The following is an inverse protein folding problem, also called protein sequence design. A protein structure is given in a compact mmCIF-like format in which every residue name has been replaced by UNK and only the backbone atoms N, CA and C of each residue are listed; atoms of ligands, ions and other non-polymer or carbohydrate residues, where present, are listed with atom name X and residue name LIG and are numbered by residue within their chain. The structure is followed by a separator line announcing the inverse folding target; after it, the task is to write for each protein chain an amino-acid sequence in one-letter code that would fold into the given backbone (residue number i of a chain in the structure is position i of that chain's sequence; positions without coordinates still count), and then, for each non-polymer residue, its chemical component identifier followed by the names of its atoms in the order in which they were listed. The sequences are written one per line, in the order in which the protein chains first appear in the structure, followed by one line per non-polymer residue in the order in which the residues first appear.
data_IF_225676140187
#
_entry.id   IF_225676140187
#
_cell.length_a   1.000
_cell.length_b   1.000
_cell.length_c   1.000
_cell.angle_alpha   90.00
_cell.angle_beta   90.00
_cell.angle_gamma   90.00
#
_symmetry.space_group_name_H-M   'P 1'
#
loop_
_entity.id
_entity.type
_entity.pdbx_description
1 polymer ?
#
# COMPACT_ATOMS: atom_id res chain seq x y z
N UNK A 1 10.23 -10.17 13.42
CA UNK A 1 9.40 -10.30 12.63
C UNK A 1 9.15 -9.75 10.79
N UNK A 2 8.35 -10.83 10.20
CA UNK A 2 8.41 -10.42 8.74
C UNK A 2 7.17 -9.27 8.50
N UNK A 3 7.11 -8.50 8.00
CA UNK A 3 6.79 -7.40 7.52
C UNK A 3 7.19 -7.08 6.15
N UNK A 4 6.54 -5.89 5.29
CA UNK A 4 7.06 -5.80 3.76
C UNK A 4 7.46 -3.84 4.45
N UNK A 5 8.62 -3.82 3.65
CA UNK A 5 9.33 -2.29 3.76
C UNK A 5 8.27 -1.51 4.01
N UNK A 6 7.25 -1.05 3.29
CA UNK A 6 6.51 -0.37 2.81
C UNK A 6 5.57 -0.32 4.51
N UNK A 7 5.50 -1.04 5.34
CA UNK A 7 4.53 -1.48 6.38
C UNK A 7 4.98 -0.58 7.74
N UNK A 8 4.03 0.45 7.74
CA UNK A 8 4.45 1.74 9.00
C UNK A 8 4.74 1.38 10.68
N UNK A 9 5.44 1.72 10.99
CA UNK A 9 5.46 1.60 12.53
C UNK A 9 5.23 3.24 13.35
N UNK A 10 4.48 2.86 14.41
CA UNK A 10 4.51 4.36 14.96
C UNK A 10 5.66 4.32 15.73
N UNK A 11 6.23 5.62 15.38
CA UNK A 11 7.58 6.08 16.39
C UNK A 11 7.02 7.26 17.30
N UNK A 12 6.93 6.89 18.51
CA UNK A 12 6.54 7.77 19.43
C UNK A 12 7.34 9.30 19.53
N UNK A 13 9.15 9.13 19.43
CA UNK A 13 9.62 10.31 19.17
C UNK A 13 9.33 11.53 17.88
N UNK A 14 8.95 10.83 16.89
CA UNK A 14 8.51 11.38 15.71
C UNK A 14 6.71 11.71 15.47
N UNK A 15 6.36 11.19 16.11
CA UNK A 15 4.78 11.24 16.36
C UNK A 15 4.26 10.78 15.40
N UNK A 16 4.40 10.17 14.53
CA UNK A 16 4.60 9.38 12.83
C UNK A 16 4.79 7.81 12.53
N UNK A 17 4.24 7.50 11.66
CA UNK A 17 3.85 6.25 11.64
C UNK A 17 5.25 6.22 10.19
N UNK A 18 6.27 5.46 10.58
CA UNK A 18 7.71 5.17 9.50
C UNK A 18 7.40 4.00 8.97
N UNK A 19 7.51 4.18 7.59
CA UNK A 19 7.68 2.60 6.89
C UNK A 19 9.25 2.39 7.57
N UNK A 20 8.80 0.47 7.44
CA UNK A 20 10.20 0.00 7.82
C UNK A 20 11.67 -0.06 7.42
N UNK A 21 11.67 0.48 5.88
CA UNK A 21 12.65 1.02 5.15
C UNK A 21 12.92 2.29 6.02
N UNK A 22 11.85 3.00 6.46
CA UNK A 22 13.12 4.10 6.48
C UNK A 22 13.47 3.99 7.79
N UNK A 23 13.04 3.34 8.41
CA UNK A 23 13.73 2.67 10.28
C UNK A 23 15.14 2.92 10.92
N UNK A 24 15.78 2.85 11.93
CA UNK A 24 17.12 2.58 11.74
C UNK A 24 17.32 1.83 13.31
N UNK A 25 18.34 1.38 13.06
CA UNK A 25 18.64 0.53 14.29
C UNK A 25 18.84 1.35 15.80
N UNK A 26 18.30 1.25 16.53
CA UNK A 26 17.84 1.87 17.90
C UNK A 26 16.44 3.22 18.06
N UNK A 27 15.95 3.30 16.75
CA UNK A 27 14.45 3.67 16.73
C UNK A 27 13.83 2.86 17.92
N UNK A 28 12.77 3.49 18.26
CA UNK A 28 11.79 3.42 19.37
C UNK A 28 10.59 2.95 18.75
N UNK A 29 9.94 1.67 18.69
CA UNK A 29 8.66 1.74 18.35
C UNK A 29 7.61 1.22 19.50
N UNK A 30 6.51 2.04 19.33
CA UNK A 30 5.50 1.73 20.32
C UNK A 30 4.85 0.41 20.38
N UNK A 31 4.87 -0.58 21.52
CA UNK A 31 4.41 -1.52 21.90
C UNK A 31 3.54 -1.53 23.32
N UNK A 32 2.72 -2.89 23.08
CA UNK A 32 2.00 -3.17 24.30
C UNK A 32 2.92 -4.03 25.41
N UNK A 33 4.18 -3.82 26.02
CA UNK A 33 4.80 -4.63 26.83
C UNK A 33 3.71 -4.59 28.11
N UNK A 34 3.14 -6.12 28.17
CA UNK A 34 2.45 -6.36 29.38
C UNK A 34 1.70 -5.81 30.57
N UNK A 35 1.24 -4.38 30.50
CA UNK A 35 0.72 -3.94 31.47
C UNK A 35 0.43 -1.97 30.56
N UNK A 36 -0.67 -2.09 30.77
CA UNK A 36 -1.83 -0.47 31.26
C UNK A 36 -0.68 0.93 30.24
N UNK A 37 0.26 0.62 30.19
CA UNK A 37 0.53 2.33 29.98
C UNK A 37 1.08 2.67 28.58
N UNK A 38 0.99 3.59 28.05
CA UNK A 38 0.98 4.13 26.51
C UNK A 38 2.68 4.16 26.57
N UNK A 39 3.57 3.90 27.11
CA UNK A 39 4.88 4.20 27.16
C UNK A 39 5.66 3.11 26.92
N UNK A 40 5.06 2.17 26.51
CA UNK A 40 6.55 0.94 26.44
C UNK A 40 6.56 0.78 25.10
N UNK A 41 8.29 0.64 24.64
CA UNK A 41 8.47 0.99 23.47
C UNK A 41 9.33 -0.59 23.41
N UNK A 42 9.75 -1.01 22.02
CA UNK A 42 10.67 -1.80 21.41
C UNK A 42 11.72 -1.51 20.56
N UNK A 43 13.04 -2.00 20.89
CA UNK A 43 13.86 -0.96 20.06
C UNK A 43 14.25 -1.75 18.57
N UNK A 44 14.20 -1.36 17.57
CA UNK A 44 14.88 -1.98 16.21
C UNK A 44 16.48 -1.99 16.68
N UNK A 45 16.91 -3.46 16.70
CA UNK A 45 17.89 -3.93 16.86
C UNK A 45 18.71 -4.29 15.39
N UNK A 46 17.59 -4.64 14.40
CA UNK A 46 18.79 -4.49 13.05
C UNK A 46 17.15 -4.55 12.34
N UNK A 47 17.84 -4.17 10.58
CA UNK A 47 16.35 -4.67 9.77
C UNK A 47 17.33 -5.46 8.69
N UNK A 48 16.87 -6.64 8.50
CA UNK A 48 17.38 -7.64 7.32
C UNK A 48 16.24 -7.56 6.07
N UNK A 49 16.64 -7.69 4.22
CA UNK A 49 15.83 -8.27 3.68
C UNK A 49 15.71 -9.47 3.78
N UNK A 50 14.70 -10.22 4.43
CA UNK A 50 14.35 -12.12 4.18
C UNK A 50 13.78 -12.33 2.81
N UNK A 51 13.45 -12.16 1.99
CA UNK A 51 12.91 -12.25 0.94
C UNK A 51 12.38 -11.07 -0.32
N UNK A 52 12.92 -11.03 -1.27
CA UNK A 52 12.25 -9.89 -2.28
C UNK A 52 11.07 -9.53 -2.62
N UNK A 53 10.56 -11.03 -2.85
CA UNK A 53 9.16 -11.10 -3.12
C UNK A 53 8.77 -12.20 -2.28
N UNK A 54 7.21 -11.96 -1.95
CA UNK A 54 6.99 -13.15 -0.33
C UNK A 54 5.32 -13.56 -0.60
N UNK A 55 4.50 -14.25 0.00
CA UNK A 55 3.18 -14.25 -0.33
C UNK A 55 3.11 -13.08 1.63
N UNK A 56 1.99 -11.93 1.63
CA UNK A 56 1.85 -11.20 2.70
C UNK A 56 0.34 -11.74 2.73
N UNK A 57 0.02 -11.09 4.49
CA UNK A 57 -0.99 -10.89 4.66
C UNK A 57 -1.64 -9.68 5.50
N UNK A 58 -2.70 -9.42 5.50
CA UNK A 58 -3.56 -8.34 5.77
C UNK A 58 -4.70 -7.90 6.97
N UNK A 59 -5.07 -7.40 7.36
CA UNK A 59 -6.36 -7.39 8.71
C UNK A 59 -6.68 -6.01 8.29
N UNK A 60 -7.85 -5.54 7.50
CA UNK A 60 -8.35 -4.51 7.41
C UNK A 60 -9.69 -4.18 8.70
N UNK A 61 -8.94 -2.79 9.41
CA UNK A 61 -9.85 -2.74 10.94
C UNK A 61 -10.44 -1.75 10.00
N UNK A 62 -11.44 -1.20 11.14
CA UNK A 62 -12.46 -0.02 9.92
C UNK A 62 -12.13 1.39 10.33
N UNK A 63 -12.27 1.19 11.65
CA UNK A 63 -11.66 2.44 12.44
C UNK A 63 -10.67 2.41 12.59
N UNK A 64 -9.73 3.61 12.33
CA UNK A 64 -8.77 3.89 12.53
C UNK A 64 -7.14 3.26 11.98
N UNK A 65 -7.78 1.98 11.20
CA UNK A 65 -6.70 1.30 10.55
C UNK A 65 -5.33 0.90 11.36
N UNK A 66 -5.31 0.87 12.45
CA UNK A 66 -4.25 0.74 13.21
C UNK A 66 -4.69 -0.96 14.10
N UNK A 67 -3.43 -1.73 14.66
CA UNK A 67 -3.74 -3.09 15.17
C UNK A 67 -2.14 -3.12 15.78
N UNK A 68 -2.05 -3.78 16.83
CA UNK A 68 -0.77 -4.21 17.53
C UNK A 68 -0.33 -5.94 16.74
N UNK A 69 0.57 -6.02 16.29
CA UNK A 69 0.99 -7.11 15.75
C UNK A 69 2.33 -8.23 15.90
N UNK A 70 1.93 -9.26 15.98
CA UNK A 70 3.04 -10.20 16.69
C UNK A 70 3.61 -10.40 18.37
N UNK A 71 4.48 -10.88 18.20
CA UNK A 71 4.89 -11.42 19.83
C UNK A 71 5.56 -10.15 20.35
N UNK A 72 5.88 -9.04 19.72
CA UNK A 72 6.60 -7.79 19.83
C UNK A 72 5.29 -6.85 20.05
N UNK A 73 3.84 -7.31 20.17
CA UNK A 73 2.85 -6.39 20.16
C UNK A 73 3.19 -4.71 19.25
N UNK A 74 3.22 -4.83 18.76
CA UNK A 74 4.11 -3.39 18.25
C UNK A 74 2.99 -2.43 16.95
N UNK A 75 2.76 -1.31 17.79
CA UNK A 75 1.46 -0.54 16.79
C UNK A 75 1.91 -0.45 15.31
N UNK A 76 1.05 -1.07 14.45
CA UNK A 76 1.38 -0.46 12.98
C UNK A 76 -0.03 0.01 12.41
N UNK A 77 0.09 0.72 11.08
CA UNK A 77 -1.03 1.15 9.99
C UNK A 77 -1.24 0.24 9.23
N UNK A 78 -1.97 0.30 8.43
CA UNK A 78 -2.42 -0.69 7.54
C UNK A 78 -3.26 0.00 6.44
N UNK A 79 -3.94 0.90 6.28
CA UNK A 79 -4.42 1.90 5.03
C UNK A 79 -3.60 3.17 4.63
N UNK A 80 -4.02 3.66 3.52
CA UNK A 80 -2.92 4.95 3.12
C UNK A 80 -3.14 5.92 2.59
N UNK A 81 -4.12 7.14 2.25
CA UNK A 81 -3.82 8.13 3.36
C UNK A 81 -5.15 7.82 3.85
N UNK A 82 -5.31 8.42 5.32
CA UNK A 82 -6.33 7.79 5.57
C UNK A 82 -6.92 9.52 6.05
N UNK A 83 -8.39 9.80 5.76
CA UNK A 83 -8.71 11.20 6.18
C UNK A 83 -9.32 10.81 7.04
N UNK A 84 -9.06 10.81 8.34
CA UNK A 84 -9.95 11.11 9.61
C UNK A 84 -11.12 11.84 9.24
N UNK A 85 -12.43 10.75 9.92
CA UNK A 85 -13.35 12.22 9.57
C UNK A 85 -13.36 12.92 10.98
N UNK A 86 -13.73 14.25 10.38
CA UNK A 86 -13.85 15.42 11.28
C UNK A 86 -14.50 15.50 12.83
N UNK A 87 -13.09 15.72 14.09
CA UNK A 87 -13.75 15.35 15.44
C UNK A 87 -13.33 14.00 15.58
N UNK A 88 -12.70 12.83 15.25
CA UNK A 88 -12.04 11.63 15.69
C UNK A 88 -11.15 11.78 17.12
N UNK A 89 -10.09 12.90 16.80
CA UNK A 89 -9.21 13.21 18.07
C UNK A 89 -10.16 13.86 18.96
N UNK A 90 -10.84 14.67 19.29
CA UNK A 90 -12.01 14.77 20.54
C UNK A 90 -13.23 15.83 20.65
N UNK A 91 -14.43 15.45 20.55
CA UNK A 91 -15.23 16.16 21.10
C UNK A 91 -15.80 15.77 22.51
N UNK A 92 -15.59 15.84 23.39
CA UNK A 92 -15.65 15.90 24.69
C UNK A 92 -17.21 15.17 24.70
N UNK A 93 -17.99 14.36 25.16
CA UNK A 93 -19.40 14.25 25.51
C UNK A 93 -19.61 13.20 26.01
N UNK A 94 -20.18 12.90 27.18
CA UNK A 94 -20.82 12.01 28.42
C UNK A 94 -21.87 11.33 27.92
N UNK A 95 -22.17 10.82 27.58
CA UNK A 95 -23.21 10.02 28.20
C UNK A 95 -22.83 8.31 27.61
N UNK A 96 -23.53 7.07 28.53
CA UNK A 96 -23.47 6.29 28.26
C UNK A 96 -24.94 5.99 27.43
N UNK A 97 -24.75 4.75 26.53
CA UNK A 97 -25.63 3.09 26.70
C UNK A 97 -24.95 2.75 25.59
N UNK A 98 -25.49 1.49 25.86
CA UNK A 98 -24.90 0.19 24.56
C UNK A 98 -25.70 0.39 23.74
N UNK A 99 -24.92 -0.34 22.32
CA UNK A 99 -25.34 -1.14 21.19
C UNK A 99 -24.50 -1.92 20.80
N UNK A 100 -25.12 -3.43 20.82
CA UNK A 100 -24.86 -4.45 20.27
C UNK A 100 -24.59 -4.85 19.38
N UNK A 101 -23.42 -5.55 19.17
CA UNK A 101 -22.83 -6.32 17.88
C UNK A 101 -23.83 -6.64 16.32
N UNK A 102 -22.80 -5.99 15.55
CA UNK A 102 -23.48 -6.01 14.26
C UNK A 102 -21.60 -6.39 13.53
N UNK A 103 -21.57 -7.87 13.71
CA UNK A 103 -20.34 -8.35 12.89
C UNK A 103 -20.49 -8.40 11.60
N UNK A 104 -20.00 -7.40 10.10
CA UNK A 104 -20.36 -7.68 9.29
C UNK A 104 -19.89 -9.02 8.29
N UNK A 105 -20.25 -9.45 7.28
CA UNK A 105 -20.04 -10.99 6.58
C UNK A 105 -18.54 -11.17 6.24
N UNK A 106 -18.08 -11.91 6.38
CA UNK A 106 -16.78 -12.63 5.86
C UNK A 106 -16.77 -13.03 4.48
N UNK A 107 -16.39 -12.15 3.76
CA UNK A 107 -16.76 -12.38 1.95
C UNK A 107 -15.80 -13.36 1.49
N UNK A 108 -15.62 -14.22 1.33
CA UNK A 108 -14.62 -15.14 0.31
C UNK A 108 -13.08 -14.77 0.10
N UNK A 109 -12.28 -15.24 0.59
CA UNK A 109 -10.74 -15.32 0.11
C UNK A 109 -10.31 -13.98 0.18
N UNK A 110 -9.96 -12.93 0.80
CA UNK A 110 -9.28 -11.59 0.35
C UNK A 110 -8.15 -11.76 -0.63
N UNK A 111 -8.03 -11.10 -1.52
CA UNK A 111 -6.88 -11.20 -2.92
C UNK A 111 -5.60 -11.01 -2.10
N UNK A 112 -5.19 -12.36 -2.08
CA UNK A 112 -3.34 -12.09 -1.36
C UNK A 112 -2.86 -10.91 -2.19
N UNK A 113 -2.53 -10.46 -1.14
CA UNK A 113 -1.56 -8.90 -1.30
C UNK A 113 0.34 -9.64 -1.11
N UNK A 114 0.78 -8.65 -1.86
CA UNK A 114 2.40 -8.43 -1.55
C UNK A 114 2.73 -7.35 -1.73
N UNK A 115 4.37 -7.34 -1.91
CA UNK A 115 4.91 -6.14 -1.98
C UNK A 115 6.17 -6.26 -2.25
N UNK A 116 6.77 -5.44 -3.01
CA UNK A 116 7.99 -5.12 -3.77
C UNK A 116 9.06 -4.25 -3.06
N UNK A 117 10.07 -4.78 -2.34
CA UNK A 117 10.90 -4.37 -1.73
C UNK A 117 12.47 -4.35 -2.82
N UNK A 118 12.39 -5.11 -3.84
CA UNK A 118 13.48 -4.65 -4.23
C UNK A 118 13.24 -4.65 -5.76
N UNK A 119 14.48 -3.06 -6.19
CA UNK A 119 13.72 -2.52 -7.55
C UNK A 119 14.99 -2.51 -8.76
N UNK A 120 15.33 -3.56 -8.35
CA UNK A 120 16.68 -3.41 -9.30
C UNK A 120 15.91 -3.55 -10.57
N UNK A 121 16.78 -3.32 -11.69
CA UNK A 121 16.31 -3.04 -13.06
C UNK A 121 14.82 -2.20 -13.23
N UNK A 122 14.10 -1.56 -12.19
CA UNK A 122 13.31 -1.03 -12.89
C UNK A 122 13.39 0.18 -13.20
N UNK A 123 12.73 0.77 -14.64
CA UNK A 123 13.48 1.98 -15.54
C UNK A 123 14.06 3.39 -13.90
N UNK A 124 14.68 4.06 -14.48
CA UNK A 124 15.71 5.31 -13.83
C UNK A 124 14.21 6.31 -14.34
N UNK A 125 13.67 6.95 -13.78
CA UNK A 125 13.10 8.59 -13.78
C UNK A 125 11.80 7.70 -13.92
N UNK A 126 10.73 6.59 -13.93
CA UNK A 126 10.12 6.55 -13.10
C UNK A 126 9.79 5.97 -11.74
N UNK A 127 8.16 6.76 -11.74
CA UNK A 127 7.94 6.92 -9.85
C UNK A 127 7.45 5.11 -9.81
N UNK A 128 8.17 4.54 -8.64
CA UNK A 128 8.11 3.29 -8.14
C UNK A 128 7.07 3.46 -7.33
N UNK A 129 5.82 2.73 -7.32
CA UNK A 129 4.70 2.55 -6.72
C UNK A 129 5.04 1.91 -5.65
N UNK A 130 4.22 2.43 -4.58
CA UNK A 130 3.75 2.05 -3.01
C UNK A 130 2.91 0.84 -2.50
N UNK A 131 3.22 0.10 -1.88
CA UNK A 131 3.00 -1.72 -2.52
C UNK A 131 1.51 -1.20 -0.92
N UNK A 132 0.47 -1.54 -0.78
CA UNK A 132 0.39 -3.30 -1.06
C UNK A 132 -0.42 -3.55 -2.28
N UNK A 133 0.78 -4.65 -3.12
CA UNK A 133 -0.31 -5.37 -4.48
C UNK A 133 -1.22 -5.61 -4.32
N UNK A 134 -1.83 -6.56 -5.26
CA UNK A 134 -2.88 -7.37 -5.58
C UNK A 134 -2.85 -7.60 -7.11
N UNK A 135 -2.50 -9.02 -7.11
CA UNK A 135 -2.88 -9.56 -8.91
C UNK A 135 -4.38 -10.02 -9.15
N UNK A 136 -5.03 -9.09 -9.58
CA UNK A 136 -6.03 -9.15 -10.19
C UNK A 136 -6.14 -10.04 -11.52
N UNK A 137 -7.47 -10.57 -10.99
CA UNK A 137 -7.93 -11.53 -12.80
C UNK A 137 -9.09 -11.52 -12.99
N UNK A 138 -9.49 -12.04 -13.93
CA UNK A 138 -10.67 -12.30 -14.45
C UNK A 138 -11.80 -11.46 -14.80
N UNK A 139 -13.16 -11.63 -13.70
CA UNK A 139 -13.40 -9.84 -14.32
C UNK A 139 -13.23 -8.92 -14.00
N UNK A 140 -12.70 -8.70 -12.27
CA UNK A 140 -12.45 -7.44 -12.14
C UNK A 140 -10.99 -7.10 -12.81
N UNK A 141 -10.32 -7.91 -12.99
CA UNK A 141 -9.40 -7.37 -14.14
C UNK A 141 -10.14 -6.64 -15.22
N UNK A 142 -10.34 -7.15 -16.22
CA UNK A 142 -10.94 -6.57 -16.94
C UNK A 142 -12.11 -5.53 -16.65
N UNK A 143 -12.83 -4.88 -15.85
CA UNK A 143 -13.41 -4.26 -15.21
C UNK A 143 -12.16 -3.00 -15.09
N UNK A 144 -10.98 -3.17 -14.37
CA UNK A 144 -10.33 -2.40 -13.93
C UNK A 144 -9.56 -1.94 -15.42
N UNK A 145 -9.23 -2.72 -15.90
CA UNK A 145 -8.42 -2.31 -17.57
C UNK A 145 -9.10 -1.64 -18.35
N UNK A 146 -10.59 -1.48 -18.00
CA UNK A 146 -11.37 -0.89 -19.64
C UNK A 146 -11.68 0.23 -19.09
N UNK A 147 -11.96 0.61 -17.47
CA UNK A 147 -11.83 2.09 -16.76
C UNK A 147 -10.95 2.48 -17.08
N UNK A 148 -9.60 2.05 -16.75
CA UNK A 148 -8.34 2.08 -16.95
C UNK A 148 -7.62 3.11 -18.90
N UNK A 149 -8.05 2.61 -19.54
CA UNK A 149 -8.32 2.65 -21.32
C UNK A 149 -9.03 3.42 -21.76
N UNK A 150 -10.39 3.65 -20.78
CA UNK A 150 -11.37 5.25 -21.02
C UNK A 150 -11.02 6.37 -20.22
N UNK A 151 -10.29 6.37 -19.07
CA UNK A 151 -9.27 6.97 -18.39
C UNK A 151 -7.90 7.82 -19.19
N UNK A 152 -7.27 6.91 -19.46
CA UNK A 152 -6.42 7.34 -20.09
C UNK A 152 -6.21 8.02 -22.19
N UNK A 153 -7.59 7.27 -22.25
CA UNK A 153 -8.14 7.53 -23.90
C UNK A 153 -8.30 9.52 -23.26
N UNK A 154 -9.11 9.70 -22.09
CA UNK A 154 -9.55 11.10 -21.80
C UNK A 154 -8.30 12.13 -21.67
N UNK A 155 -7.55 11.61 -21.17
CA UNK A 155 -6.14 12.20 -20.68
C UNK A 155 -5.45 12.84 -22.03
N UNK A 156 -5.35 11.74 -22.96
CA UNK A 156 -4.57 11.81 -24.27
C UNK A 156 -5.18 12.86 -24.90
N UNK A 157 -6.85 13.57 -25.15
CA UNK A 157 -7.73 14.19 -25.70
C UNK A 157 -7.17 15.41 -24.96
N UNK A 158 -7.58 15.89 -23.58
CA UNK A 158 -7.78 16.24 -23.01
C UNK A 158 -6.02 17.37 -23.29
N UNK A 159 -4.83 16.60 -22.74
CA UNK A 159 -3.79 17.09 -23.10
C UNK A 159 -3.15 17.35 -23.96
N UNK A 160 -3.48 16.83 -25.10
CA UNK A 160 -3.71 17.02 -26.67
C UNK A 160 -2.27 16.36 -27.00
N UNK A 161 -2.31 14.72 -25.80
CA UNK A 161 -1.19 13.64 -26.22
C UNK A 161 -1.35 12.95 -27.66
N UNK A 162 -2.14 13.04 -28.15
CA UNK A 162 -2.86 12.28 -29.42
C UNK A 162 -1.82 12.76 -30.44
N UNK A 163 -1.08 11.47 -31.35
CA UNK A 163 -0.10 11.23 -32.32
C UNK A 163 1.23 11.27 -31.42
N UNK A 164 1.55 12.26 -30.50
CA UNK A 164 2.91 12.36 -29.55
C UNK A 164 3.21 11.39 -29.48
N UNK A 165 4.62 10.71 -29.67
CA UNK A 165 5.34 9.77 -28.43
C UNK A 165 5.72 9.36 -27.12
N UNK A 166 4.50 9.73 -26.71
CA UNK A 166 3.91 9.63 -25.36
C UNK A 166 3.06 8.66 -24.79
N UNK A 167 3.12 7.78 -23.70
CA UNK A 167 1.51 6.78 -23.35
C UNK A 167 1.57 7.20 -22.12
N UNK A 168 0.46 7.82 -21.66
CA UNK A 168 -0.21 7.65 -20.42
C UNK A 168 -0.10 6.08 -19.64
N UNK A 169 0.82 6.02 -18.57
CA UNK A 169 1.39 4.91 -18.34
C UNK A 169 0.33 5.09 -16.20
N UNK A 170 0.28 4.22 -15.72
CA UNK A 170 -0.07 3.83 -14.29
C UNK A 170 0.86 3.48 -13.42
N UNK A 171 1.36 4.22 -12.78
CA UNK A 171 2.73 4.08 -11.53
C UNK A 171 2.04 2.91 -10.77
N UNK A 172 1.13 2.62 -10.17
CA UNK A 172 1.05 0.74 -9.83
C UNK A 172 -0.09 0.31 -10.97
N UNK A 173 0.36 -0.36 -11.80
CA UNK A 173 -0.11 -1.46 -12.85
C UNK A 173 -1.79 -1.60 -12.13
N UNK A 174 -2.69 -1.33 -12.95
CA UNK A 174 -4.20 -2.11 -12.64
C UNK A 174 -4.58 -3.39 -11.98
N UNK A 175 -3.13 -4.03 -13.12
CA UNK A 175 -2.85 -5.78 -13.05
C UNK A 175 -2.50 -6.34 -11.74
N UNK A 176 -1.87 -5.27 -10.71
CA UNK A 176 -1.23 -5.12 -9.37
C UNK A 176 -2.26 -4.56 -8.55
N UNK A 177 -3.51 -4.31 -8.65
CA UNK A 177 -4.47 -3.63 -7.98
C UNK A 177 -4.46 -2.25 -7.92
N UNK A 178 -3.09 -1.32 -8.98
CA UNK A 178 -3.45 -0.16 -8.83
C UNK A 178 -5.17 0.48 -9.35
N UNK A 179 -5.40 2.42 -8.91
CA UNK A 179 -5.97 2.74 -9.47
C UNK A 179 -6.42 3.19 -10.81
N UNK A 180 -7.66 2.51 -11.81
CA UNK A 180 -7.49 2.66 -12.98
C UNK A 180 -7.89 4.19 -13.22
N UNK A 181 -8.84 5.31 -12.40
CA UNK A 181 -8.71 6.31 -12.77
C UNK A 181 -7.83 7.76 -11.65
N UNK A 182 -7.55 7.54 -10.90
CA UNK A 182 -7.29 9.11 -10.22
C UNK A 182 -5.83 9.13 -10.78
N UNK A 183 -5.50 10.25 -11.25
CA UNK A 183 -4.52 11.40 -11.79
C UNK A 183 -3.31 10.77 -11.18
N UNK A 184 -3.42 11.07 -10.01
CA UNK A 184 -2.31 10.57 -8.69
C UNK A 184 -1.46 9.39 -9.53
N UNK A 185 -2.22 8.30 -9.88
CA UNK A 185 -2.03 7.07 -10.58
C UNK A 185 -1.52 7.28 -11.94
N UNK A 186 -1.33 8.03 -12.76
CA UNK A 186 -1.28 8.70 -13.88
C UNK A 186 -0.36 9.39 -14.03
N UNK A 187 1.17 9.14 -14.88
CA UNK A 187 1.92 8.96 -15.33
C UNK A 187 2.20 9.37 -17.08
N UNK A 188 3.13 10.45 -17.26
CA UNK A 188 3.12 10.09 -19.06
C UNK A 188 4.57 10.18 -19.47
N UNK A 189 5.26 8.76 -19.63
CA UNK A 189 6.15 8.50 -20.29
C UNK A 189 6.57 8.80 -21.94
N UNK A 190 7.90 8.76 -22.28
CA UNK A 190 7.94 8.45 -23.08
C UNK A 190 7.72 6.94 -24.11
N UNK A 191 7.38 6.73 -24.96
CA UNK A 191 6.63 5.90 -26.04
C UNK A 191 7.60 4.16 -25.55
N UNK A 192 9.06 4.48 -25.44
CA UNK A 192 9.93 3.97 -25.77
C UNK A 192 10.23 2.79 -24.33
N UNK A 193 10.26 4.27 -23.22
CA UNK A 193 10.35 3.64 -22.13
C UNK A 193 9.77 2.87 -21.40
N UNK A 194 8.25 3.56 -22.09
CA UNK A 194 6.82 2.90 -21.42
C UNK A 194 6.86 1.20 -22.00
N UNK A 195 7.15 1.24 -23.40
CA UNK A 195 7.06 -0.62 -23.83
C UNK A 195 8.07 -1.10 -24.01
N UNK A 196 9.44 -0.57 -23.87
CA UNK A 196 10.67 -1.30 -24.06
C UNK A 196 11.33 -1.51 -22.08
N UNK A 197 10.77 -1.23 -21.48
CA UNK A 197 11.53 -0.87 -20.28
C UNK A 197 10.63 -1.17 -19.17
N UNK A 198 9.58 -0.43 -18.85
CA UNK A 198 8.47 -0.16 -17.92
C UNK A 198 7.35 -1.67 -18.14
N UNK A 199 7.04 -1.82 -19.06
CA UNK A 199 6.08 -2.83 -19.03
C UNK A 199 6.76 -4.56 -19.14
N UNK A 200 7.66 -4.64 -19.82
CA UNK A 200 8.82 -5.55 -19.44
C UNK A 200 8.93 -6.10 -18.15
N UNK A 201 9.44 -4.90 -17.25
CA UNK A 201 10.06 -5.18 -15.71
C UNK A 201 8.71 -5.87 -15.31
N UNK A 202 7.41 -5.28 -15.25
CA UNK A 202 5.98 -5.85 -14.72
C UNK A 202 5.49 -7.16 -15.60
N UNK A 203 5.74 -7.71 -16.74
CA UNK A 203 5.63 -8.55 -16.97
C UNK A 203 6.49 -9.80 -16.70
N UNK A 204 7.56 -9.88 -16.46
CA UNK A 204 8.60 -10.33 -15.70
C UNK A 204 8.54 -10.47 -14.18
N UNK A 205 7.55 -9.83 -13.31
CA UNK A 205 7.12 -9.73 -11.74
C UNK A 205 5.94 -10.43 -11.87
N UNK A 206 5.01 -10.46 -12.55
CA UNK A 206 3.94 -11.62 -12.45
C UNK A 206 4.75 -12.90 -13.27
N UNK A 207 5.58 -13.12 -14.08
CA UNK A 207 5.76 -14.76 -14.05
C UNK A 207 7.05 -15.11 -12.79
N UNK A 208 7.72 -14.18 -12.32
CA UNK A 208 8.33 -14.67 -11.49
C UNK A 208 7.09 -15.19 -9.95
N UNK A 209 6.12 -14.14 -9.55
CA UNK A 209 5.08 -14.59 -9.01
C UNK A 209 4.52 -16.44 -9.33
N UNK A 210 4.70 -16.36 -10.79
CA UNK A 210 4.62 -18.28 -11.26
C UNK A 210 2.75 -17.77 -11.45
N UNK A 211 2.42 -16.63 -12.41
CA UNK A 211 1.00 -16.11 -13.44
C UNK A 211 1.33 -15.92 -14.27
#
# INVERSE_FOLDING_TARGET
MLVTPSHPFYVPAKRDFIPVINLKPGDLLQSLADGDSENTSSEVESLELYLPVGKTYNLSVDVGHTFYVGELKTWVHNEGPCDLPEGYFGAKTTDDSAAESAMPQVTTDPPRSFSISDWTGYPAGVPAPQGPFRLLEGAEYNAARNAANKANSTIRREQGLVGQPVDVHEINPVKFGGSPTESANKVILPRDVHRQQVTPWWNQLQKDLGK
#
